data_IF_806832556406
#
_entry.id   IF_806832556406
#
_cell.length_a   1.000
_cell.length_b   1.000
_cell.length_c   1.000
_cell.angle_alpha   90.00
_cell.angle_beta   90.00
_cell.angle_gamma   90.00
#
_symmetry.space_group_name_H-M   'P 1'
#
loop_
_entity.id
_entity.type
_entity.pdbx_description
1 polymer ?
#
# COMPACT_ATOMS: atom_id res chain seq x y z
N UNK A 1 30.20 -49.44 -9.00
CA UNK A 1 29.85 -48.47 -9.53
C UNK A 1 28.01 -47.81 -9.01
N UNK A 2 28.21 -46.71 -8.63
CA UNK A 2 27.22 -46.12 -7.96
C UNK A 2 26.39 -45.66 -8.87
N UNK A 3 24.80 -45.90 -8.81
CA UNK A 3 23.99 -45.43 -9.84
C UNK A 3 23.57 -43.70 -9.65
N UNK A 4 23.43 -43.14 -10.91
CA UNK A 4 23.16 -41.79 -10.88
C UNK A 4 22.14 -41.33 -9.85
N UNK A 5 21.70 -41.13 -8.21
CA UNK A 5 20.66 -40.28 -8.59
C UNK A 5 20.02 -39.39 -9.62
N UNK A 6 19.15 -40.30 -9.97
CA UNK A 6 17.90 -39.35 -10.64
C UNK A 6 17.68 -37.88 -10.26
N UNK A 7 17.73 -36.78 -10.82
CA UNK A 7 17.35 -35.77 -10.15
C UNK A 7 15.96 -35.46 -9.87
N UNK A 8 15.26 -35.78 -8.98
CA UNK A 8 13.79 -35.18 -9.13
C UNK A 8 13.58 -34.00 -9.03
N UNK A 9 14.41 -33.38 -8.79
CA UNK A 9 13.50 -31.46 -7.71
C UNK A 9 13.02 -30.90 -8.88
N UNK A 10 12.88 -31.45 -10.02
CA UNK A 10 11.96 -30.91 -11.45
C UNK A 10 10.53 -30.95 -10.77
N UNK A 11 10.05 -32.21 -10.63
CA UNK A 11 9.18 -33.23 -10.33
C UNK A 11 8.52 -32.51 -9.03
N UNK A 12 9.48 -31.92 -7.98
CA UNK A 12 8.75 -31.63 -6.88
C UNK A 12 8.67 -30.39 -6.42
N UNK A 13 9.22 -29.53 -7.65
CA UNK A 13 8.97 -28.12 -8.05
C UNK A 13 7.31 -28.01 -8.68
N UNK A 14 7.55 -28.88 -9.25
CA UNK A 14 6.24 -28.63 -10.18
C UNK A 14 4.85 -28.93 -9.54
N UNK A 15 5.26 -30.38 -8.46
CA UNK A 15 3.89 -30.52 -7.54
C UNK A 15 4.06 -29.02 -6.82
N UNK A 16 4.84 -28.71 -6.23
CA UNK A 16 4.63 -27.48 -5.38
C UNK A 16 4.07 -26.31 -5.72
N UNK A 17 4.50 -25.86 -7.21
CA UNK A 17 3.95 -25.09 -7.67
C UNK A 17 2.76 -25.56 -7.92
N UNK A 18 2.32 -26.45 -8.49
CA UNK A 18 0.88 -26.72 -8.65
C UNK A 18 -0.17 -26.77 -7.70
N UNK A 19 0.61 -27.29 -6.11
CA UNK A 19 -0.27 -27.39 -5.23
C UNK A 19 -0.61 -26.08 -4.63
N UNK A 20 0.54 -25.12 -4.93
CA UNK A 20 0.07 -23.49 -4.51
C UNK A 20 -1.02 -22.76 -5.54
N UNK A 21 -0.70 -22.91 -6.44
CA UNK A 21 -1.64 -22.85 -7.87
C UNK A 21 -2.90 -22.86 -7.32
N UNK A 22 -3.30 -23.99 -6.90
CA UNK A 22 -4.24 -24.63 -6.89
C UNK A 22 -5.14 -24.32 -5.28
N UNK A 23 -4.17 -23.99 -4.47
CA UNK A 23 -4.63 -23.23 -2.88
C UNK A 23 -4.95 -21.62 -2.68
N UNK A 24 -4.53 -21.16 -3.86
CA UNK A 24 -4.63 -19.46 -4.19
C UNK A 24 -5.47 -19.30 -5.53
N UNK A 25 -6.14 -20.50 -6.24
CA UNK A 25 -7.21 -20.28 -7.35
C UNK A 25 -6.60 -19.97 -8.25
N UNK A 26 -5.40 -20.08 -8.51
CA UNK A 26 -4.11 -19.25 -9.85
C UNK A 26 -3.12 -20.51 -10.99
N UNK A 27 -4.74 -21.37 -10.46
CA UNK A 27 -4.73 -22.45 -11.31
C UNK A 27 -4.33 -22.36 -13.06
N UNK A 28 -5.10 -21.47 -13.44
CA UNK A 28 -5.55 -20.96 -14.63
C UNK A 28 -4.59 -19.95 -15.43
N UNK A 29 -3.82 -19.65 -14.74
CA UNK A 29 -2.34 -18.41 -14.99
C UNK A 29 -1.44 -18.92 -16.16
N UNK A 30 -1.75 -18.72 -17.63
CA UNK A 30 -0.89 -18.82 -18.30
C UNK A 30 0.41 -19.19 -17.88
N UNK A 31 0.83 -18.32 -17.32
CA UNK A 31 2.67 -18.78 -16.99
C UNK A 31 2.97 -19.68 -16.02
N UNK A 32 1.66 -20.15 -14.79
CA UNK A 32 1.77 -21.32 -13.82
C UNK A 32 1.83 -22.41 -14.86
N UNK A 33 0.53 -22.18 -15.58
CA UNK A 33 0.37 -23.93 -16.48
C UNK A 33 1.58 -24.19 -17.43
N UNK A 34 1.85 -23.18 -17.74
CA UNK A 34 2.86 -22.94 -19.21
C UNK A 34 4.59 -23.56 -18.52
N UNK A 35 4.87 -22.79 -17.13
CA UNK A 35 6.04 -23.44 -16.07
C UNK A 35 5.60 -24.83 -15.37
N UNK A 36 4.68 -25.07 -15.01
CA UNK A 36 4.52 -26.46 -14.42
C UNK A 36 5.15 -27.41 -15.32
N UNK A 37 4.10 -27.29 -16.71
CA UNK A 37 4.32 -28.37 -17.69
C UNK A 37 5.87 -28.55 -17.99
N UNK A 38 6.86 -27.65 -17.94
CA UNK A 38 7.92 -27.16 -18.86
C UNK A 38 8.81 -28.37 -17.57
N UNK A 39 8.57 -27.52 -16.43
CA UNK A 39 9.11 -28.15 -14.81
C UNK A 39 8.90 -29.98 -14.97
N UNK A 40 7.59 -30.67 -15.09
CA UNK A 40 7.28 -31.85 -15.19
C UNK A 40 7.87 -32.94 -16.28
N UNK A 41 7.91 -31.75 -17.60
CA UNK A 41 8.56 -32.59 -18.61
C UNK A 41 10.06 -32.07 -18.65
N UNK A 42 10.76 -31.46 -17.44
CA UNK A 42 11.89 -30.96 -17.91
C UNK A 42 12.42 -30.49 -19.14
N UNK A 43 11.86 -29.60 -20.03
CA UNK A 43 11.81 -29.52 -20.98
C UNK A 43 11.79 -27.75 -21.21
N UNK A 44 12.53 -27.34 -22.00
CA UNK A 44 12.84 -25.71 -22.28
C UNK A 44 13.41 -24.80 -20.61
N UNK A 45 13.93 -25.79 -19.66
CA UNK A 45 14.08 -25.01 -18.78
C UNK A 45 15.28 -23.67 -18.93
N UNK A 46 15.96 -23.75 -20.17
CA UNK A 46 17.24 -22.99 -20.41
C UNK A 46 16.58 -21.21 -20.82
N UNK A 47 14.97 -21.74 -21.33
CA UNK A 47 14.90 -20.76 -22.30
C UNK A 47 13.34 -20.05 -20.86
N UNK A 48 12.89 -20.95 -19.66
CA UNK A 48 12.54 -20.46 -18.25
C UNK A 48 13.69 -19.47 -17.78
N UNK A 49 14.44 -20.07 -17.87
CA UNK A 49 15.64 -19.40 -16.62
C UNK A 49 16.16 -17.78 -17.08
N UNK A 50 15.45 -17.32 -18.61
CA UNK A 50 15.64 -15.83 -18.53
C UNK A 50 14.42 -15.22 -18.30
N UNK A 51 13.73 -15.65 -17.80
CA UNK A 51 12.36 -14.94 -16.75
C UNK A 51 12.81 -15.21 -15.36
N UNK A 52 12.36 -14.52 -14.81
CA UNK A 52 12.44 -14.23 -13.35
C UNK A 52 11.11 -14.53 -12.65
N UNK A 53 11.21 -15.64 -11.64
CA UNK A 53 9.75 -15.91 -11.69
C UNK A 53 9.27 -15.32 -10.38
N UNK A 54 10.10 -14.16 -9.64
CA UNK A 54 9.40 -13.49 -8.52
C UNK A 54 8.73 -12.33 -9.02
N UNK A 55 8.89 -12.17 -10.61
CA UNK A 55 7.76 -10.92 -11.59
C UNK A 55 6.70 -11.81 -12.05
N UNK A 56 6.74 -12.63 -12.94
CA UNK A 56 6.14 -13.92 -13.87
C UNK A 56 5.24 -14.45 -12.94
N UNK A 57 5.17 -14.83 -11.72
CA UNK A 57 4.29 -15.53 -10.57
C UNK A 57 3.07 -14.66 -9.99
N UNK A 58 1.58 -15.02 -10.39
CA UNK A 58 0.81 -14.65 -10.20
C UNK A 58 0.54 -13.66 -8.26
N UNK A 59 0.05 -13.02 -8.58
CA UNK A 59 0.02 -12.56 -7.03
C UNK A 59 -1.19 -12.85 -7.35
N UNK A 60 -1.76 -13.59 -6.00
CA UNK A 60 -3.15 -13.75 -5.65
C UNK A 60 -4.03 -12.91 -4.73
N UNK A 61 -5.32 -12.73 -5.27
CA UNK A 61 -6.19 -12.07 -4.54
C UNK A 61 -6.64 -13.31 -3.37
N UNK A 62 -6.98 -12.44 -2.38
CA UNK A 62 -7.55 -12.97 -1.20
C UNK A 62 -9.13 -12.26 -0.83
N UNK A 63 -9.96 -13.67 -0.05
CA UNK A 63 -11.51 -13.53 -0.07
C UNK A 63 -10.86 -13.08 1.70
N UNK A 64 -10.21 -12.96 2.62
CA UNK A 64 -10.44 -12.60 3.44
C UNK A 64 -10.15 -11.54 4.25
N UNK A 65 -11.53 -10.83 5.19
CA UNK A 65 -11.72 -9.83 5.45
C UNK A 65 -12.78 -9.10 4.44
N UNK A 66 -13.28 -9.68 3.04
CA UNK A 66 -14.05 -8.91 2.05
C UNK A 66 -15.53 -9.16 2.69
N UNK A 67 -16.17 -10.46 3.59
CA UNK A 67 -17.25 -9.66 4.02
C UNK A 67 -17.75 -8.70 5.68
N UNK A 68 -16.85 -8.36 6.01
CA UNK A 68 -16.49 -6.85 6.92
C UNK A 68 -16.46 -6.10 6.39
N UNK A 69 -15.62 -6.02 5.26
CA UNK A 69 -15.63 -4.45 4.23
C UNK A 69 -16.78 -4.42 3.65
N UNK A 70 -17.51 -5.33 3.24
CA UNK A 70 -18.81 -5.42 2.11
C UNK A 70 -19.94 -4.77 3.66
N UNK A 71 -20.03 -5.20 4.62
CA UNK A 71 -20.81 -5.06 4.96
C UNK A 71 -20.76 -3.90 6.06
N UNK A 72 -19.36 -3.58 6.35
CA UNK A 72 -18.86 -2.18 6.57
C UNK A 72 -19.20 -0.80 5.39
N UNK A 73 -18.90 -1.23 4.40
CA UNK A 73 -19.50 -0.38 3.14
C UNK A 73 -21.03 -0.09 2.97
N UNK A 74 -22.00 -1.33 3.20
CA UNK A 74 -23.56 -0.95 3.84
C UNK A 74 -23.55 -0.09 4.36
N UNK A 75 -23.15 -0.16 5.89
CA UNK A 75 -23.30 0.30 7.14
C UNK A 75 -22.93 1.89 6.93
N UNK A 76 -21.76 1.91 6.16
CA UNK A 76 -21.46 3.55 5.50
C UNK A 76 -22.31 4.18 4.70
N UNK A 77 -23.22 3.51 3.77
CA UNK A 77 -23.72 4.21 2.71
C UNK A 77 -25.20 4.49 3.76
N UNK A 78 -25.65 3.47 4.55
CA UNK A 78 -26.83 3.50 5.53
C UNK A 78 -26.57 4.93 6.51
N UNK A 79 -25.53 5.21 6.91
CA UNK A 79 -25.29 6.57 7.79
C UNK A 79 -25.11 7.74 7.12
N UNK A 80 -24.57 7.70 5.53
CA UNK A 80 -24.64 8.80 5.28
C UNK A 80 -26.10 9.13 4.68
N UNK A 81 -27.19 8.28 4.75
CA UNK A 81 -27.95 8.46 4.21
C UNK A 81 -28.83 9.41 5.41
N UNK A 82 -29.09 8.25 6.73
CA UNK A 82 -29.07 8.50 7.70
C UNK A 82 -28.86 10.08 8.67
N UNK A 83 -27.76 10.49 8.39
CA UNK A 83 -27.24 11.99 8.29
C UNK A 83 -28.57 13.25 7.96
N UNK A 84 -28.76 12.70 7.28
CA UNK A 84 -29.95 13.84 6.68
C UNK A 84 -31.86 13.41 6.90
N UNK A 85 -31.81 12.78 7.99
CA UNK A 85 -32.72 11.94 8.50
C UNK A 85 -33.44 12.90 9.47
N UNK A 86 -32.69 13.15 10.99
CA UNK A 86 -33.14 14.47 11.46
C UNK A 86 -33.69 15.94 11.08
N UNK A 87 -32.76 16.31 9.87
CA UNK A 87 -33.27 17.50 9.21
C UNK A 87 -34.55 17.13 8.35
N UNK A 88 -34.85 16.07 7.90
CA UNK A 88 -35.67 16.08 6.92
C UNK A 88 -37.41 15.66 8.02
N UNK A 89 -37.19 15.48 9.20
CA UNK A 89 -37.66 14.77 10.72
C UNK A 89 -38.58 16.11 10.75
N UNK A 90 -37.54 17.30 10.95
CA UNK A 90 -37.72 18.88 11.68
C UNK A 90 -38.65 19.34 10.87
N UNK A 91 -37.58 18.97 9.81
CA UNK A 91 -38.70 20.36 8.34
C UNK A 91 -40.34 19.29 8.07
N UNK A 92 -40.39 18.09 7.87
CA UNK A 92 -41.73 17.47 7.79
C UNK A 92 -42.86 17.76 9.45
N UNK A 93 -41.96 18.40 10.42
CA UNK A 93 -43.24 18.67 11.53
C UNK A 93 -42.75 19.83 11.85
N UNK A 94 -42.43 20.71 11.29
CA UNK A 94 -42.62 21.95 11.21
C UNK A 94 -44.04 22.31 10.15
N UNK A 95 -44.24 21.44 8.97
CA UNK A 95 -44.66 21.09 8.22
C UNK A 95 -46.07 21.09 9.06
N UNK A 96 -46.73 20.39 9.82
CA UNK A 96 -47.55 19.99 10.36
C UNK A 96 -47.87 21.18 11.70
N UNK A 97 -46.67 21.46 11.92
CA UNK A 97 -46.91 22.65 13.23
C UNK A 97 -47.58 23.81 12.83
N UNK A 98 -47.28 24.40 11.17
CA UNK A 98 -47.96 25.29 11.04
C UNK A 98 -49.01 25.09 10.43
N UNK A 99 -49.39 24.18 9.71
CA UNK A 99 -50.55 23.62 9.22
C UNK A 99 -51.75 23.53 10.48
N UNK A 100 -51.32 23.17 11.50
CA UNK A 100 -52.02 22.87 12.63
C UNK A 100 -52.57 24.84 13.53
N UNK A 101 -51.32 25.68 13.55
CA UNK A 101 -51.51 26.67 13.97
C UNK A 101 -51.90 27.32 13.42
N UNK A 102 -52.26 27.38 11.73
CA UNK A 102 -53.44 28.13 10.96
C UNK A 102 -54.70 27.89 11.44
N UNK A 103 -54.98 26.71 11.36
CA UNK A 103 -56.82 26.25 12.22
C UNK A 103 -56.85 26.72 13.72
N UNK A 104 -55.63 26.86 14.39
CA UNK A 104 -55.74 27.08 16.06
C UNK A 104 -56.35 28.84 15.89
N UNK A 105 -55.26 29.55 15.07
CA UNK A 105 -55.41 30.96 14.83
C UNK A 105 -56.91 31.42 14.60
N UNK A 106 -57.46 31.02 13.31
CA UNK A 106 -58.62 30.96 13.04
C UNK A 106 -59.90 31.01 13.96
N UNK A 107 -59.60 29.42 15.08
CA UNK A 107 -60.49 29.15 15.80
C UNK A 107 -60.85 29.72 16.86
N UNK A 108 -59.34 30.03 17.40
CA UNK A 108 -58.93 31.60 18.60
C UNK A 108 -58.89 32.83 18.28
N UNK A 109 -59.40 33.83 17.56
CA UNK A 109 -58.83 34.80 17.27
C UNK A 109 -58.38 36.01 17.81
N UNK A 110 -58.56 35.76 19.11
CA UNK A 110 -58.29 36.53 20.28
C UNK A 110 -57.34 35.82 21.30
N UNK A 111 -56.81 35.05 20.98
CA UNK A 111 -55.69 34.24 21.44
C UNK A 111 -54.21 35.06 20.93
N UNK A 112 -53.59 35.19 22.37
CA UNK A 112 -52.18 35.87 22.26
C UNK A 112 -50.76 35.06 22.79
N UNK A 113 -51.51 33.11 21.91
CA UNK A 113 -50.36 32.08 22.12
C UNK A 113 -49.14 32.27 20.81
N UNK A 114 -48.13 32.35 21.50
CA UNK A 114 -46.85 32.53 20.49
C UNK A 114 -46.89 31.13 19.68
N UNK A 115 -46.10 31.10 18.25
CA UNK A 115 -46.14 29.44 17.92
C UNK A 115 -45.14 28.77 18.38
N UNK A 116 -44.60 29.28 19.14
CA UNK A 116 -43.65 27.58 19.52
C UNK A 116 -44.56 27.44 21.28
N UNK A 117 -44.86 28.28 21.58
CA UNK A 117 -46.16 27.42 22.91
C UNK A 117 -46.95 26.58 22.28
N UNK A 118 -47.74 27.43 21.21
CA UNK A 118 -48.31 26.07 20.28
C UNK A 118 -47.80 25.16 20.27
N UNK A 119 -46.62 25.03 19.37
CA UNK A 119 -45.80 23.63 18.92
C UNK A 119 -45.65 22.66 20.21
N UNK A 120 -45.36 23.15 20.99
CA UNK A 120 -44.78 22.76 22.26
C UNK A 120 -45.98 21.76 23.40
N UNK A 121 -47.65 22.92 22.75
CA UNK A 121 -48.62 22.12 24.02
C UNK A 121 -49.84 21.72 22.93
N UNK A 122 -49.45 22.30 21.58
CA UNK A 122 -50.71 21.34 20.42
C UNK A 122 -52.21 22.04 20.73
N UNK A 123 -52.66 22.18 21.72
CA UNK A 123 -53.94 22.82 21.91
C UNK A 123 -54.87 22.14 21.93
N UNK A 124 -54.72 20.62 21.46
CA UNK A 124 -55.75 19.32 21.03
C UNK A 124 -55.76 19.52 19.54
N UNK A 125 -55.28 20.53 18.90
CA UNK A 125 -55.04 20.54 17.16
C UNK A 125 -53.51 19.95 16.86
N UNK A 126 -52.73 19.74 17.22
CA UNK A 126 -51.33 19.10 16.93
C UNK A 126 -51.52 17.90 18.03
N UNK A 127 -51.19 16.61 16.79
CA UNK A 127 -50.85 15.65 17.68
C UNK A 127 -49.43 15.92 18.76
N UNK A 128 -49.34 15.17 19.94
CA UNK A 128 -48.48 14.85 20.42
C UNK A 128 -47.23 14.35 19.77
N UNK A 129 -46.99 13.79 18.49
CA UNK A 129 -46.11 13.20 18.23
C UNK A 129 -45.80 14.13 17.45
N UNK A 130 -46.00 15.34 17.27
CA UNK A 130 -45.46 16.28 16.31
C UNK A 130 -45.07 17.71 17.09
N UNK A 131 -45.12 17.31 18.37
CA UNK A 131 -44.64 18.57 19.16
C UNK A 131 -43.29 18.71 19.47
N UNK A 132 -42.94 19.91 19.40
CA UNK A 132 -41.42 20.31 19.30
C UNK A 132 -40.40 19.33 20.51
N UNK A 133 -40.68 19.52 21.31
CA UNK A 133 -40.15 18.07 22.53
C UNK A 133 -40.04 17.01 22.28
N UNK A 134 -41.23 16.16 21.20
CA UNK A 134 -40.98 14.84 20.93
C UNK A 134 -39.74 15.16 19.93
N UNK A 135 -40.54 15.82 19.25
CA UNK A 135 -39.26 15.92 17.54
C UNK A 135 -37.71 16.22 18.10
N UNK A 136 -37.39 17.06 19.00
CA UNK A 136 -36.23 17.27 19.60
C UNK A 136 -35.78 16.06 20.20
N UNK A 137 -36.43 15.28 20.85
CA UNK A 137 -36.11 14.05 21.40
C UNK A 137 -35.31 12.93 20.53
N UNK A 138 -36.79 12.79 19.34
CA UNK A 138 -36.07 12.06 18.47
C UNK A 138 -34.58 11.64 17.67
N UNK A 139 -34.76 13.44 17.40
CA UNK A 139 -33.86 14.23 16.47
C UNK A 139 -32.07 13.31 17.75
N UNK A 140 -31.95 13.90 18.73
CA UNK A 140 -31.09 13.81 19.68
C UNK A 140 -30.72 12.12 19.93
N UNK A 141 -32.09 11.16 19.78
CA UNK A 141 -31.73 10.05 19.24
C UNK A 141 -31.07 9.21 17.80
N UNK A 142 -31.34 10.14 16.99
CA UNK A 142 -30.52 10.13 15.45
C UNK A 142 -29.33 10.75 15.59
N UNK A 143 -29.26 11.56 16.02
CA UNK A 143 -27.88 11.94 16.41
C UNK A 143 -27.00 11.04 16.68
N UNK A 144 -27.24 11.20 17.78
CA UNK A 144 -26.92 9.51 19.00
C UNK A 144 -26.29 8.12 18.08
N UNK A 145 -27.44 8.01 17.17
CA UNK A 145 -26.99 6.53 16.35
C UNK A 145 -26.10 7.32 15.30
N UNK A 146 -26.17 8.39 14.79
CA UNK A 146 -25.06 8.50 13.41
C UNK A 146 -23.62 8.34 14.19
N UNK A 147 -23.32 8.90 15.15
CA UNK A 147 -22.82 9.00 15.77
C UNK A 147 -21.94 7.47 16.32
N UNK A 148 -22.50 6.58 16.81
CA UNK A 148 -22.73 5.36 17.36
C UNK A 148 -22.10 4.19 16.08
N UNK A 149 -22.74 5.00 14.63
CA UNK A 149 -22.56 4.17 13.33
C UNK A 149 -21.40 4.41 13.01
N UNK A 150 -20.77 5.92 13.39
CA UNK A 150 -19.69 6.42 12.95
C UNK A 150 -18.52 5.67 13.19
N UNK A 151 -18.71 4.96 14.55
CA UNK A 151 -18.09 4.43 15.42
C UNK A 151 -17.45 2.95 14.52
N UNK A 152 -18.50 2.29 14.64
CA UNK A 152 -19.04 1.00 14.46
C UNK A 152 -18.09 1.22 12.74
N UNK A 153 -19.00 1.82 11.88
CA UNK A 153 -17.93 1.42 10.18
C UNK A 153 -16.81 1.50 10.49
N UNK A 154 -16.12 3.02 11.15
CA UNK A 154 -14.91 2.93 11.39
C UNK A 154 -13.95 1.77 12.04
N UNK A 155 -14.19 1.13 12.95
CA UNK A 155 -13.61 0.19 13.12
C UNK A 155 -13.56 -1.20 12.94
N UNK A 156 -14.90 -1.27 12.12
CA UNK A 156 -14.94 -2.74 11.15
C UNK A 156 -14.40 -2.24 10.10
N UNK A 157 -14.43 -1.03 9.38
CA UNK A 157 -13.55 -0.69 8.16
C UNK A 157 -11.88 -1.43 8.57
N UNK A 158 -11.51 -0.93 10.04
CA UNK A 158 -9.88 -0.88 10.17
C UNK A 158 -9.95 -2.73 10.26
N UNK A 159 -10.60 -3.11 11.03
CA UNK A 159 -10.48 -4.72 11.25
C UNK A 159 -10.64 -5.38 9.94
N UNK A 160 -11.39 -4.91 9.11
CA UNK A 160 -11.53 -5.79 7.88
C UNK A 160 -10.39 -5.72 6.92
N UNK A 161 -9.86 -4.50 6.95
CA UNK A 161 -8.62 -3.82 6.13
C UNK A 161 -7.30 -5.00 7.04
N UNK A 162 -7.09 -4.96 7.97
CA UNK A 162 -6.37 -5.49 8.70
C UNK A 162 -6.17 -7.29 8.39
N UNK A 163 -7.25 -7.89 8.64
CA UNK A 163 -7.75 -9.69 8.60
C UNK A 163 -6.90 -9.10 7.09
N UNK A 164 -7.33 -8.71 5.74
CA UNK A 164 -7.18 -9.07 4.59
C UNK A 164 -5.44 -8.41 4.69
N UNK A 165 -4.98 -7.24 4.90
CA UNK A 165 -3.62 -6.84 5.08
C UNK A 165 -2.47 -8.16 5.49
N UNK A 166 -3.31 -9.00 6.50
CA UNK A 166 -2.31 -10.27 7.73
C UNK A 166 -2.11 -11.27 6.44
N UNK A 167 -3.36 -11.77 5.49
CA UNK A 167 -3.95 -12.82 4.32
C UNK A 167 -3.15 -12.37 3.91
N UNK A 168 -2.74 -11.00 2.88
CA UNK A 168 -1.86 -10.62 1.78
C UNK A 168 -0.58 -10.83 2.33
N UNK A 169 -0.10 -10.75 3.65
CA UNK A 169 1.54 -10.81 3.69
C UNK A 169 1.66 -12.39 3.76
N UNK A 170 1.17 -13.28 4.34
CA UNK A 170 1.08 -14.24 4.28
C UNK A 170 1.40 -15.18 2.96
N UNK A 171 0.08 -14.90 2.20
CA UNK A 171 -0.12 -15.33 0.60
C UNK A 171 1.59 -14.69 0.02
N UNK A 172 1.54 -13.69 -0.07
CA UNK A 172 2.96 -12.89 -0.44
C UNK A 172 4.35 -13.44 0.09
N UNK A 173 4.45 -13.97 1.49
CA UNK A 173 5.72 -14.81 1.77
C UNK A 173 5.35 -16.06 1.34
N UNK A 174 4.94 -17.08 1.12
CA UNK A 174 4.62 -18.59 0.45
C UNK A 174 4.85 -18.15 -1.25
N UNK A 175 4.68 -17.01 -1.89
CA UNK A 175 4.92 -16.82 -3.49
C UNK A 175 6.26 -16.46 -3.64
N UNK A 176 7.01 -15.76 -2.64
CA UNK A 176 8.22 -15.42 -2.61
C UNK A 176 8.99 -16.55 -2.02
N UNK A 177 8.85 -17.31 -1.24
CA UNK A 177 9.24 -18.60 -1.30
C UNK A 177 9.30 -19.60 -2.27
N UNK A 178 8.53 -19.97 -2.84
CA UNK A 178 8.52 -20.63 -4.12
C UNK A 178 9.03 -20.25 -5.53
N UNK A 179 9.04 -18.68 -5.48
CA UNK A 179 9.49 -17.47 -6.57
C UNK A 179 11.44 -17.87 -6.40
N UNK A 180 11.40 -17.82 -5.12
CA UNK A 180 12.81 -18.18 -4.95
C UNK A 180 13.69 -19.21 -4.88
N UNK A 181 12.66 -20.80 -4.99
CA UNK A 181 12.92 -22.04 -5.27
C UNK A 181 13.19 -22.13 -6.59
N UNK A 182 11.81 -21.68 -7.51
CA UNK A 182 12.34 -21.79 -8.76
C UNK A 182 13.26 -21.14 -8.97
N UNK A 183 13.53 -19.75 -8.59
CA UNK A 183 14.82 -18.75 -8.84
C UNK A 183 16.27 -19.35 -9.01
N UNK A 184 16.39 -20.12 -7.90
CA UNK A 184 17.60 -20.85 -7.49
C UNK A 184 17.72 -22.20 -8.50
N UNK A 185 16.32 -22.87 -8.81
CA UNK A 185 16.19 -23.89 -9.56
C UNK A 185 16.91 -23.32 -10.82
N UNK A 186 15.83 -22.51 -11.57
CA UNK A 186 16.28 -21.99 -13.12
C UNK A 186 17.92 -21.17 -13.13
N UNK A 187 18.23 -20.90 -12.07
CA UNK A 187 19.77 -20.45 -11.97
C UNK A 187 20.84 -21.52 -12.26
N UNK A 188 20.42 -22.87 -12.07
CA UNK A 188 21.35 -24.03 -12.65
C UNK A 188 21.22 -24.25 -13.76
N UNK A 189 19.98 -23.96 -14.40
CA UNK A 189 19.55 -24.07 -16.28
C UNK A 189 19.99 -23.29 -16.42
N UNK A 190 20.24 -22.10 -16.27
CA UNK A 190 21.03 -21.27 -17.50
C UNK A 190 21.69 -21.77 -18.17
N UNK A 191 22.19 -21.73 -19.85
CA UNK A 191 22.97 -21.95 -20.99
C UNK A 191 23.87 -21.29 -20.20
N UNK A 192 25.01 -21.57 -19.48
CA UNK A 192 26.33 -21.33 -19.26
C UNK A 192 27.24 -21.69 -20.49
N UNK A 193 27.30 -21.62 -21.54
CA UNK A 193 28.02 -21.44 -22.61
C UNK A 193 29.67 -21.13 -21.61
N UNK A 194 30.52 -21.95 -21.94
CA UNK A 194 31.40 -21.83 -21.09
C UNK A 194 32.71 -20.83 -22.36
N UNK A 195 31.96 -20.20 -23.02
CA UNK A 195 32.69 -18.92 -23.83
C UNK A 195 32.69 -17.91 -23.31
N UNK A 196 31.04 -17.48 -22.82
CA UNK A 196 30.99 -16.17 -22.63
C UNK A 196 31.31 -15.92 -20.73
N UNK A 197 31.47 -16.59 -20.21
CA UNK A 197 31.99 -16.68 -18.60
C UNK A 197 33.41 -16.84 -19.29
N UNK A 198 33.97 -16.99 -19.73
CA UNK A 198 36.02 -16.76 -20.19
C UNK A 198 35.56 -15.22 -20.19
N UNK A 199 34.82 -14.80 -21.33
CA UNK A 199 34.49 -13.52 -21.89
C UNK A 199 34.60 -12.46 -21.15
N UNK A 200 33.38 -12.37 -19.85
CA UNK A 200 32.97 -11.70 -19.16
C UNK A 200 34.30 -11.79 -17.83
N UNK A 201 34.68 -12.87 -17.75
CA UNK A 201 35.75 -12.57 -16.56
C UNK A 201 37.13 -11.89 -17.48
N UNK A 202 37.29 -12.02 -18.22
CA UNK A 202 38.75 -11.38 -18.91
C UNK A 202 38.64 -10.52 -18.89
N UNK A 203 37.66 -9.91 -19.33
CA UNK A 203 37.23 -8.70 -19.57
C UNK A 203 36.92 -7.69 -18.28
N UNK A 204 36.62 -8.10 -17.40
CA UNK A 204 36.79 -7.74 -16.20
C UNK A 204 37.32 -7.45 -15.21
N UNK A 205 38.51 -8.59 -15.47
CA UNK A 205 40.18 -8.62 -15.12
C UNK A 205 41.02 -7.78 -15.99
N UNK A 206 40.83 -7.34 -16.78
CA UNK A 206 41.36 -6.60 -18.03
C UNK A 206 41.07 -5.21 -17.13
N UNK A 207 39.64 -4.57 -17.10
CA UNK A 207 39.05 -3.48 -16.49
C UNK A 207 39.53 -3.37 -15.27
N UNK A 208 39.90 -3.97 -14.02
CA UNK A 208 40.62 -4.14 -12.65
C UNK A 208 42.36 -4.03 -13.55
N UNK A 209 42.90 -4.44 -13.76
CA UNK A 209 44.02 -3.91 -13.83
C UNK A 209 44.42 -2.47 -14.77
N UNK A 210 43.32 -1.99 -15.74
CA UNK A 210 43.22 -0.73 -16.31
C UNK A 210 42.90 0.15 -15.19
N UNK A 211 41.74 0.01 -14.20
CA UNK A 211 41.96 0.67 -13.14
C UNK A 211 42.79 0.96 -11.70
N UNK A 212 43.58 -0.57 -11.77
CA UNK A 212 44.61 -0.08 -10.61
C UNK A 212 45.64 0.64 -11.10
N UNK A 213 46.33 0.26 -12.57
CA UNK A 213 47.56 1.20 -13.30
C UNK A 213 46.66 2.79 -13.47
N UNK A 214 45.64 3.20 -13.49
CA UNK A 214 44.73 4.23 -13.44
C UNK A 214 45.11 4.72 -11.93
N UNK A 215 45.22 4.09 -11.08
CA UNK A 215 45.14 4.82 -9.79
C UNK A 215 46.55 4.76 -9.41
N UNK A 216 47.42 4.14 -9.85
CA UNK A 216 48.92 4.07 -9.83
C UNK A 216 50.00 5.75 -10.53
N UNK A 217 48.82 5.99 -11.19
CA UNK A 217 49.51 7.09 -12.49
C UNK A 217 49.07 8.65 -11.20
N UNK A 218 47.44 8.15 -11.07
CA UNK A 218 46.86 9.17 -10.23
C UNK A 218 48.03 9.60 -8.62
N UNK A 219 48.52 8.47 -8.03
CA UNK A 219 49.10 8.48 -7.34
C UNK A 219 50.57 8.90 -7.42
N UNK A 220 51.02 8.48 -8.52
CA UNK A 220 52.49 9.40 -9.09
C UNK A 220 52.71 10.78 -9.32
N UNK A 221 51.13 11.02 -10.01
CA UNK A 221 50.56 12.24 -10.16
C UNK A 221 50.59 13.47 -8.75
N UNK A 222 49.85 12.51 -7.51
CA UNK A 222 49.89 13.03 -6.77
C UNK A 222 50.90 13.62 -5.61
N UNK A 223 51.58 12.66 -5.67
CA UNK A 223 53.45 12.54 -5.41
C UNK A 223 53.86 13.84 -6.03
N UNK A 224 53.85 13.78 -7.25
CA UNK A 224 54.85 15.20 -8.45
C UNK A 224 53.97 16.20 -7.73
N UNK A 225 52.83 16.48 -7.31
CA UNK A 225 52.03 17.83 -6.90
C UNK A 225 52.24 18.24 -5.34
N UNK A 226 52.54 16.88 -4.73
CA UNK A 226 53.21 17.57 -3.26
C UNK A 226 54.35 17.87 -3.59
N UNK A 227 55.39 17.40 -4.09
CA UNK A 227 56.56 17.82 -4.13
C UNK A 227 56.84 19.19 -4.58
N UNK A 228 55.70 19.22 -5.79
CA UNK A 228 55.31 20.48 -5.69
C UNK A 228 54.86 21.96 -5.14
N UNK A 229 54.26 21.20 -4.55
CA UNK A 229 54.36 22.30 -3.51
C UNK A 229 55.42 23.35 -2.88
N UNK A 230 55.03 24.70 -3.13
CA UNK A 230 56.51 25.79 -2.36
C UNK A 230 56.37 25.37 -0.49
N UNK A 231 57.62 25.24 -0.27
CA UNK A 231 58.18 25.12 0.93
C UNK A 231 57.96 25.63 1.57
N UNK A 232 57.07 25.78 2.88
CA UNK A 232 57.03 26.87 4.07
C UNK A 232 57.96 27.95 3.76
N UNK A 233 59.41 27.54 3.34
CA UNK A 233 60.45 28.52 3.04
C UNK A 233 60.21 29.53 2.35
N UNK A 234 60.25 29.21 0.91
CA UNK A 234 59.45 29.98 -0.08
C UNK A 234 58.05 30.72 0.32
N UNK A 235 57.42 30.79 1.19
CA UNK A 235 56.31 31.62 1.24
C UNK A 235 57.10 32.20 2.91
N UNK A 236 57.50 31.90 3.42
CA UNK A 236 58.25 32.47 4.49
C UNK A 236 59.37 33.68 3.75
N UNK A 237 59.85 33.59 2.71
CA UNK A 237 60.94 34.25 2.14
C UNK A 237 59.82 35.32 0.99
N UNK A 238 58.77 35.26 0.80
CA UNK A 238 58.01 35.63 0.58
C UNK A 238 57.64 36.93 1.24
N UNK A 239 56.77 36.59 2.36
CA UNK A 239 56.10 36.91 3.84
C UNK A 239 57.78 37.94 4.08
N UNK A 240 58.73 37.47 4.38
CA UNK A 240 59.57 38.57 4.68
C UNK A 240 59.85 39.53 3.97
N UNK A 241 60.13 39.62 2.44
CA UNK A 241 60.16 40.50 1.63
C UNK A 241 58.83 41.45 1.68
N UNK A 242 57.88 40.88 1.68
CA UNK A 242 56.84 42.04 1.52
C UNK A 242 56.95 42.97 3.22
N UNK A 243 57.36 42.34 4.24
CA UNK A 243 57.06 43.28 5.36
C UNK A 243 58.67 44.02 5.17
N UNK A 244 59.28 43.64 4.62
CA UNK A 244 60.55 44.47 4.57
C UNK A 244 60.57 46.00 3.63
N UNK A 245 59.22 45.43 2.50
CA UNK A 245 58.80 46.95 1.98
C UNK A 245 57.63 47.72 2.77
N UNK A 246 57.28 46.94 4.08
CA UNK A 246 55.94 47.68 4.21
C UNK A 246 56.91 48.55 5.55
N UNK A 247 57.83 48.53 5.85
CA UNK A 247 58.64 49.11 6.93
C UNK A 247 59.60 50.00 6.41
N UNK A 248 59.44 50.41 4.90
CA UNK A 248 60.41 51.67 4.78
C UNK A 248 59.43 52.79 3.85
N UNK A 249 58.20 52.65 4.60
CA UNK A 249 57.29 53.75 4.24
C UNK A 249 57.34 54.56 5.82
#
# INVERSE_FOLDING_TARGET
>A
MAKPRKNTEHLELAQSLSTWGRKYKVNDDPYLVAFTEALSSNRDLAMWSTLNPLEYLPQPETDEGARIITYNHFLTIARNILVFVPVALTWDAVGHATSAFAVYVQANPNSVTNFLEFWQNGFGVLSQSWTIGHIAYLDFLLIGAVIALTMVTSFLGKRGQNIRAKALKIVDSERLSIGLSLAKFLFTKRAVTPTTLNQNVSTSIQNLNHAAKALEKITLSLEKSVKAFPSNKDVLAELKQVRTRLNLQ
#
